data_IF_971974319460
#
_entry.id   IF_971974319460
#
_cell.length_a   1.000
_cell.length_b   1.000
_cell.length_c   1.000
_cell.angle_alpha   90.00
_cell.angle_beta   90.00
_cell.angle_gamma   90.00
#
_symmetry.space_group_name_H-M   'P 1'
#
loop_
_entity.id
_entity.type
_entity.pdbx_description
1 polymer ?
#
# COMPACT_ATOMS: atom_id res chain seq x y z
N UNK A 1 6.68 -28.83 -1.07
CA UNK A 1 6.59 -28.10 -2.18
C UNK A 1 7.90 -28.02 -2.65
N UNK A 2 8.48 -28.15 -4.14
CA UNK A 2 9.72 -27.94 -4.86
C UNK A 2 9.19 -26.63 -5.66
N UNK A 3 9.75 -25.57 -5.67
CA UNK A 3 9.30 -24.57 -6.96
C UNK A 3 10.74 -24.86 -7.98
N UNK A 4 11.03 -24.43 -8.85
CA UNK A 4 11.79 -24.48 -10.21
C UNK A 4 12.25 -22.84 -9.99
N UNK A 5 13.50 -22.52 -10.09
CA UNK A 5 14.12 -21.52 -10.46
C UNK A 5 14.49 -21.48 -11.97
N UNK A 6 14.02 -20.24 -13.04
CA UNK A 6 14.59 -20.03 -14.39
C UNK A 6 15.05 -18.76 -14.49
N UNK A 7 16.15 -18.69 -15.40
CA UNK A 7 16.50 -17.50 -15.88
C UNK A 7 15.36 -16.87 -16.99
N UNK A 8 15.21 -15.35 -16.84
CA UNK A 8 14.47 -15.15 -17.78
C UNK A 8 14.90 -13.55 -18.44
N UNK A 9 15.86 -13.68 -19.10
CA UNK A 9 16.74 -12.39 -19.73
C UNK A 9 17.90 -12.65 -18.58
N UNK A 10 18.19 -11.09 -18.13
CA UNK A 10 18.78 -10.92 -17.04
C UNK A 10 18.58 -11.00 -15.53
N UNK A 11 17.28 -11.67 -15.75
CA UNK A 11 16.61 -11.95 -13.96
C UNK A 11 16.49 -13.06 -13.86
N UNK A 12 15.86 -13.92 -12.62
CA UNK A 12 15.79 -14.92 -12.20
C UNK A 12 14.60 -15.11 -11.75
N UNK A 13 13.47 -15.83 -12.50
CA UNK A 13 11.85 -15.74 -11.76
C UNK A 13 12.06 -17.82 -11.06
N UNK A 14 10.79 -17.50 -10.42
CA UNK A 14 10.53 -18.39 -9.91
C UNK A 14 8.89 -19.07 -10.34
N UNK A 15 8.97 -20.28 -11.10
CA UNK A 15 7.87 -20.85 -11.71
C UNK A 15 7.32 -21.38 -11.02
N UNK A 16 5.82 -20.60 -10.60
CA UNK A 16 4.82 -20.83 -9.51
C UNK A 16 3.26 -21.78 -9.81
N UNK A 17 2.93 -23.04 -9.60
CA UNK A 17 1.89 -23.79 -10.11
C UNK A 17 0.52 -22.59 -10.61
N UNK A 18 0.00 -22.77 -11.47
CA UNK A 18 -1.18 -22.29 -11.43
C UNK A 18 -2.78 -22.69 -10.22
N UNK A 19 -2.12 -23.58 -9.73
CA UNK A 19 -3.38 -23.73 -8.13
C UNK A 19 -3.45 -22.49 -7.19
N UNK A 20 -2.35 -22.11 -7.39
CA UNK A 20 -2.04 -20.54 -6.26
C UNK A 20 -2.67 -19.48 -6.90
N UNK A 21 -3.40 -19.40 -7.75
CA UNK A 21 -4.12 -18.36 -8.10
C UNK A 21 -3.65 -16.91 -8.43
N UNK A 22 -2.47 -17.08 -8.02
CA UNK A 22 -1.56 -15.45 -8.62
C UNK A 22 -2.20 -14.79 -10.16
N UNK A 23 -2.62 -13.86 -9.56
CA UNK A 23 -2.94 -13.17 -11.69
C UNK A 23 -2.08 -12.67 -11.65
N UNK A 24 -1.67 -12.03 -12.86
CA UNK A 24 -0.74 -11.79 -13.42
C UNK A 24 -0.48 -10.34 -12.76
N UNK A 25 0.62 -9.85 -13.54
CA UNK A 25 0.89 -8.32 -12.78
C UNK A 25 0.55 -8.11 -11.44
N UNK A 26 0.51 -9.18 -10.57
CA UNK A 26 0.76 -8.69 -9.05
C UNK A 26 1.83 -8.84 -8.83
N UNK A 27 2.00 -7.22 -7.86
CA UNK A 27 3.55 -6.48 -7.38
C UNK A 27 3.55 -7.50 -5.54
N UNK A 28 4.77 -7.30 -5.15
CA UNK A 28 4.97 -8.07 -3.86
C UNK A 28 6.62 -7.53 -3.60
N UNK A 29 5.93 -6.80 -2.21
CA UNK A 29 7.50 -6.81 -1.35
C UNK A 29 8.16 -7.93 -1.11
N UNK A 30 9.06 -7.83 -1.39
CA UNK A 30 10.70 -8.94 -1.44
C UNK A 30 11.23 -8.82 0.21
N UNK A 31 11.38 -9.49 1.46
CA UNK A 31 12.67 -9.31 1.94
C UNK A 31 12.82 -10.36 2.44
N UNK A 32 14.32 -10.64 2.71
CA UNK A 32 15.03 -12.01 2.93
C UNK A 32 15.65 -11.86 4.34
N UNK A 33 15.13 -12.83 5.09
CA UNK A 33 15.36 -12.96 6.67
C UNK A 33 16.56 -13.14 7.04
N UNK A 34 17.53 -13.41 8.33
CA UNK A 34 19.05 -13.71 8.53
C UNK A 34 19.21 -14.92 8.45
N UNK A 35 17.75 -16.09 8.05
CA UNK A 35 17.92 -17.75 7.87
C UNK A 35 18.23 -17.87 6.64
N UNK A 36 17.97 -16.45 5.65
CA UNK A 36 17.95 -16.72 4.02
C UNK A 36 16.80 -17.08 3.44
N UNK A 37 15.33 -17.21 4.12
CA UNK A 37 14.26 -17.37 4.18
C UNK A 37 13.76 -15.92 3.44
N UNK A 38 12.97 -16.20 2.05
CA UNK A 38 12.67 -15.41 0.92
C UNK A 38 10.80 -15.26 1.44
N UNK A 39 10.68 -13.63 1.72
CA UNK A 39 8.95 -13.81 1.99
C UNK A 39 8.98 -12.46 1.15
N UNK A 40 7.56 -13.05 0.42
CA UNK A 40 6.84 -12.05 -0.64
C UNK A 40 5.45 -12.15 -0.22
N UNK A 41 4.96 -10.40 -0.04
CA UNK A 41 3.75 -10.43 0.39
C UNK A 41 3.01 -8.87 -0.44
N UNK A 42 2.11 -9.38 -0.83
CA UNK A 42 1.47 -8.92 -2.28
C UNK A 42 1.63 -7.25 -1.69
N UNK A 43 1.43 -6.52 -2.40
CA UNK A 43 1.48 -5.37 -2.13
C UNK A 43 0.03 -5.12 -2.70
N UNK A 44 -1.04 -4.34 -1.60
CA UNK A 44 -2.33 -3.86 -1.90
C UNK A 44 -2.70 -2.79 -2.88
N UNK A 45 -3.62 -2.93 -3.83
CA UNK A 45 -3.68 -1.65 -4.27
C UNK A 45 -3.93 -0.63 -3.92
N UNK A 46 -3.01 0.25 -4.00
CA UNK A 46 -3.74 1.69 -3.48
C UNK A 46 -5.02 2.42 -3.79
N UNK A 47 -5.86 2.37 -2.49
CA UNK A 47 -6.91 3.02 -2.30
C UNK A 47 -7.09 4.61 -2.45
N UNK A 48 -5.67 5.21 -2.54
CA UNK A 48 -6.15 6.54 -3.14
C UNK A 48 -5.41 6.56 -4.66
N UNK A 49 -4.67 5.82 -5.05
CA UNK A 49 -4.64 5.90 -6.63
C UNK A 49 -5.94 5.67 -7.34
N UNK A 50 -6.48 4.77 -6.68
CA UNK A 50 -8.20 4.61 -7.81
C UNK A 50 -8.80 5.53 -7.85
N UNK A 51 -8.74 5.93 -7.08
CA UNK A 51 -10.04 7.59 -6.64
C UNK A 51 -9.20 8.65 -7.25
N UNK A 52 -8.31 9.00 -7.41
CA UNK A 52 -7.73 10.29 -8.42
C UNK A 52 -7.23 11.55 -7.35
N UNK A 53 -7.28 10.88 -6.29
CA UNK A 53 -6.31 11.71 -4.99
C UNK A 53 -5.08 11.74 -5.06
N UNK A 54 -4.88 12.87 -5.95
CA UNK A 54 -3.71 13.72 -6.05
C UNK A 54 -3.09 14.01 -4.49
N UNK A 55 -2.05 13.72 -4.37
CA UNK A 55 -1.77 14.41 -2.92
C UNK A 55 -1.65 15.85 -2.48
N UNK A 56 -2.35 16.70 -3.44
CA UNK A 56 -2.90 18.27 -3.08
C UNK A 56 -4.07 18.70 -2.51
N UNK A 57 -5.21 17.32 -2.89
CA UNK A 57 -6.12 17.63 -1.94
C UNK A 57 -6.97 17.46 -1.11
N UNK A 58 -5.49 16.66 -0.41
CA UNK A 58 -6.11 16.74 1.20
C UNK A 58 -4.80 17.43 2.27
N UNK A 59 -4.97 19.15 1.69
CA UNK A 59 -4.16 20.07 2.18
C UNK A 59 -6.01 20.29 2.98
N UNK A 60 -5.58 20.02 4.57
CA UNK A 60 -6.44 20.67 5.87
C UNK A 60 -6.60 22.08 5.51
N UNK A 61 -7.26 22.85 5.27
CA UNK A 61 -7.78 24.41 5.36
C UNK A 61 -7.43 24.27 7.05
N UNK A 62 -6.36 25.26 7.44
CA UNK A 62 -7.14 25.39 9.13
C UNK A 62 -8.14 26.78 8.84
N UNK A 63 -9.13 25.66 9.03
CA UNK A 63 -10.24 26.54 9.29
C UNK A 63 -9.62 27.92 10.70
N UNK A 64 -9.16 28.85 10.98
CA UNK A 64 -8.57 29.72 11.78
C UNK A 64 -10.06 29.92 12.17
N UNK A 65 -10.62 29.68 13.42
CA UNK A 65 -11.76 30.48 14.20
C UNK A 65 -11.82 32.08 14.12
N UNK A 66 -12.63 31.82 12.92
CA UNK A 66 -13.49 33.31 13.10
C UNK A 66 -14.12 33.44 14.38
N UNK A 67 -13.90 34.12 15.02
CA UNK A 67 -14.34 34.63 16.86
C UNK A 67 -15.84 34.37 16.41
N UNK A 68 -15.99 33.13 16.95
CA UNK A 68 -17.54 33.13 16.99
C UNK A 68 -17.21 33.39 18.57
N UNK A 69 -17.85 34.25 19.09
CA UNK A 69 -17.96 34.79 20.23
C UNK A 69 -19.28 33.94 20.95
N UNK A 70 -18.80 33.22 21.66
CA UNK A 70 -19.93 32.39 22.87
C UNK A 70 -20.43 33.59 23.72
N UNK A 71 -21.28 34.25 23.33
CA UNK A 71 -22.14 35.20 23.85
C UNK A 71 -23.10 34.41 24.66
N UNK A 72 -22.93 34.21 26.04
CA UNK A 72 -23.83 33.92 27.45
C UNK A 72 -23.96 32.40 27.53
N UNK A 73 -23.53 31.32 27.65
CA UNK A 73 -23.82 30.45 28.44
C UNK A 73 -23.32 29.42 29.95
N UNK A 74 -22.59 30.72 30.80
CA UNK A 74 -22.63 31.39 32.23
C UNK A 74 -23.28 32.84 33.20
N UNK A 75 -24.84 32.67 33.22
CA UNK A 75 -25.12 33.13 34.10
C UNK A 75 -25.70 32.73 34.95
N UNK A 76 -24.87 32.45 36.08
CA UNK A 76 -25.23 32.21 37.45
C UNK A 76 -26.55 30.84 37.53
#
# INVERSE_FOLDING_TARGET
>A
MKLKVQQVGDSLAFVIPKEFGIPDGQCYTVEQTADGTIIFRPIPPSLFKENGFQGNELRQKDVSLEDGVLDSEWSD
#
